data_IF_550980387232
#
_entry.id   IF_550980387232
#
_cell.length_a   1.000
_cell.length_b   1.000
_cell.length_c   1.000
_cell.angle_alpha   90.00
_cell.angle_beta   90.00
_cell.angle_gamma   90.00
#
_symmetry.space_group_name_H-M   'P 1'
#
loop_
_entity.id
_entity.type
_entity.pdbx_description
1 polymer ?
#
# COMPACT_ATOMS: atom_id res chain seq x y z
N UNK A 1 -9.10 16.80 16.68
CA UNK A 1 -10.41 16.74 15.63
C UNK A 1 -11.46 17.32 16.34
N UNK A 2 -12.58 18.11 16.23
CA UNK A 2 -13.66 18.14 16.64
C UNK A 2 -14.50 17.54 15.34
N UNK A 3 -15.54 17.08 16.14
CA UNK A 3 -17.03 16.65 15.04
C UNK A 3 -17.39 17.62 14.93
N UNK A 4 -17.87 17.62 13.96
CA UNK A 4 -19.13 18.91 13.78
C UNK A 4 -20.58 18.51 13.97
N UNK A 5 -21.59 19.16 14.01
CA UNK A 5 -23.14 18.89 14.91
C UNK A 5 -23.56 17.72 13.90
N UNK A 6 -23.45 17.61 12.14
CA UNK A 6 -24.02 17.10 11.37
C UNK A 6 -23.53 15.32 11.37
N UNK A 7 -21.80 15.18 11.16
CA UNK A 7 -21.11 14.18 11.52
C UNK A 7 -21.94 13.59 12.92
N UNK A 8 -21.85 14.37 13.95
CA UNK A 8 -22.11 13.98 15.46
C UNK A 8 -23.55 13.32 15.20
N UNK A 9 -24.92 13.92 14.53
CA UNK A 9 -25.99 13.35 14.42
C UNK A 9 -25.95 11.86 13.80
N UNK A 10 -25.24 12.19 12.07
CA UNK A 10 -24.96 10.73 11.42
C UNK A 10 -24.02 9.59 12.27
N UNK A 11 -23.39 9.45 13.20
CA UNK A 11 -23.10 8.39 13.92
C UNK A 11 -23.97 8.28 14.94
N UNK A 12 -24.32 9.19 15.83
CA UNK A 12 -25.46 8.62 16.61
C UNK A 12 -26.54 8.17 16.06
N UNK A 13 -27.19 8.18 15.25
CA UNK A 13 -28.72 8.13 13.80
C UNK A 13 -27.89 6.31 13.15
N UNK A 14 -26.59 6.23 13.65
CA UNK A 14 -25.96 5.05 12.64
C UNK A 14 -25.90 3.97 13.95
N UNK A 15 -25.90 4.35 15.52
CA UNK A 15 -25.68 3.01 16.84
C UNK A 15 -26.66 2.55 16.79
N UNK A 16 -28.28 3.56 16.20
CA UNK A 16 -29.33 3.12 16.48
C UNK A 16 -29.46 2.41 15.20
N UNK A 17 -29.22 1.61 14.66
CA UNK A 17 -29.80 0.96 13.54
C UNK A 17 -28.60 -0.32 13.57
N UNK A 18 -27.79 -0.40 15.01
CA UNK A 18 -27.09 -1.86 15.06
C UNK A 18 -26.17 -2.35 14.16
N UNK A 19 -25.72 -1.62 13.39
CA UNK A 19 -25.05 -1.19 12.24
C UNK A 19 -23.12 -0.79 12.73
N UNK A 20 -21.96 -1.47 12.44
CA UNK A 20 -21.19 -0.61 12.99
C UNK A 20 -20.66 0.27 12.09
N UNK A 21 -20.45 1.37 12.27
CA UNK A 21 -19.66 2.26 11.45
C UNK A 21 -18.74 2.80 11.47
N UNK A 22 -18.03 2.47 10.33
CA UNK A 22 -16.56 2.15 10.03
C UNK A 22 -16.34 3.77 10.32
N UNK A 23 -15.91 5.09 10.15
CA UNK A 23 -15.59 5.78 10.39
C UNK A 23 -16.51 6.85 11.45
N UNK A 24 -15.10 7.56 12.47
CA UNK A 24 -15.81 7.88 13.65
C UNK A 24 -16.11 7.31 15.33
N UNK A 25 -15.16 5.79 14.80
CA UNK A 25 -15.42 5.09 16.03
C UNK A 25 -14.61 5.59 16.87
N UNK A 26 -13.31 6.16 16.87
CA UNK A 26 -12.64 6.56 17.92
C UNK A 26 -13.76 7.95 18.84
N UNK A 27 -14.73 8.49 18.64
CA UNK A 27 -15.50 9.10 19.05
C UNK A 27 -16.90 8.54 19.90
N UNK A 28 -16.77 7.18 20.12
CA UNK A 28 -18.17 6.82 20.26
C UNK A 28 -17.64 5.03 21.18
N UNK A 29 -16.65 4.90 20.90
CA UNK A 29 -16.11 3.87 21.63
C UNK A 29 -15.14 3.79 23.20
N UNK A 30 -15.76 2.75 24.27
CA UNK A 30 -15.53 3.34 25.74
C UNK A 30 -14.53 1.48 26.15
N UNK A 31 -13.77 1.64 26.76
CA UNK A 31 -13.31 0.67 27.68
C UNK A 31 -12.43 -0.44 26.74
N UNK A 32 -11.97 0.10 25.81
CA UNK A 32 -10.64 -0.83 24.93
C UNK A 32 -9.15 -0.39 24.89
N UNK A 33 -9.20 0.90 26.17
CA UNK A 33 -8.23 1.45 26.20
C UNK A 33 -6.58 0.72 26.28
N UNK A 34 -6.78 -0.53 27.22
CA UNK A 34 -5.89 -1.59 27.46
C UNK A 34 -5.72 -2.03 25.93
N UNK A 35 -6.47 -2.56 25.14
CA UNK A 35 -6.10 -3.12 24.01
C UNK A 35 -5.55 -2.80 22.98
N UNK A 36 -5.89 -1.31 22.88
CA UNK A 36 -5.57 -0.15 21.70
C UNK A 36 -4.30 0.15 22.31
N UNK A 37 -4.09 0.28 23.14
CA UNK A 37 -2.19 0.86 23.94
C UNK A 37 -1.35 -0.51 23.64
N UNK A 38 -1.81 -1.47 23.30
CA UNK A 38 -1.18 -2.83 23.05
C UNK A 38 -1.24 -2.97 21.12
N UNK A 39 -2.11 -2.76 20.89
CA UNK A 39 -1.96 -2.68 19.65
C UNK A 39 -1.11 -1.41 18.45
N UNK A 40 -0.95 -0.14 19.72
CA UNK A 40 0.28 0.95 19.61
C UNK A 40 1.23 0.48 19.73
N UNK A 41 1.61 -0.09 20.74
CA UNK A 41 2.82 -0.37 20.76
C UNK A 41 3.51 -1.41 19.53
N UNK A 42 2.65 -2.25 19.17
CA UNK A 42 3.04 -3.81 18.11
C UNK A 42 2.96 -2.21 16.43
N UNK A 43 1.99 -1.19 16.48
CA UNK A 43 2.11 -0.60 15.07
C UNK A 43 3.87 0.39 15.38
N UNK A 44 3.76 0.79 16.82
CA UNK A 44 5.29 1.72 16.73
C UNK A 44 6.69 0.61 16.48
N UNK A 45 6.65 -0.38 17.05
CA UNK A 45 7.78 -1.49 17.03
C UNK A 45 7.50 -1.83 15.29
N UNK A 46 7.00 -2.44 14.95
CA UNK A 46 6.64 -3.39 12.84
C UNK A 46 7.93 -2.49 12.37
N UNK A 47 7.47 -1.21 12.46
CA UNK A 47 8.74 -0.47 11.29
C UNK A 47 10.47 -0.94 11.52
N UNK A 48 10.49 -0.94 12.69
CA UNK A 48 12.29 -0.96 13.49
C UNK A 48 13.00 -2.13 12.77
N UNK A 49 12.25 -3.10 12.55
CA UNK A 49 12.36 -4.48 12.21
C UNK A 49 12.27 -5.12 11.04
N UNK A 50 11.23 -4.25 9.87
CA UNK A 50 10.35 -4.67 9.13
C UNK A 50 9.89 -5.93 9.02
N UNK A 51 9.15 -6.33 10.06
CA UNK A 51 7.94 -7.37 10.56
C UNK A 51 6.80 -7.03 10.30
N UNK A 52 6.27 -8.38 10.13
CA UNK A 52 4.67 -8.64 10.48
C UNK A 52 3.89 -9.25 11.79
N UNK A 53 2.90 -8.79 11.88
CA UNK A 53 2.49 -9.65 13.17
C UNK A 53 0.95 -10.10 12.88
N UNK A 54 0.35 -11.08 12.94
CA UNK A 54 -1.11 -12.10 13.08
C UNK A 54 -1.74 -12.42 14.16
N UNK A 55 -2.60 -10.86 14.52
CA UNK A 55 -3.49 -11.24 15.52
C UNK A 55 -5.00 -12.12 15.69
N UNK A 56 -5.20 -12.69 16.10
CA UNK A 56 -6.80 -13.35 16.34
C UNK A 56 -8.07 -12.45 17.37
N UNK A 57 -8.99 -12.17 17.13
CA UNK A 57 -9.71 -12.00 18.26
C UNK A 57 -10.72 -12.65 17.90
N UNK A 58 -11.38 -13.14 19.09
CA UNK A 58 -12.41 -13.58 19.35
C UNK A 58 -13.45 -13.39 20.04
N UNK A 59 -14.59 -13.88 19.87
CA UNK A 59 -15.93 -13.09 21.20
C UNK A 59 -17.18 -13.00 20.63
N UNK A 60 -18.46 -13.25 21.49
CA UNK A 60 -19.26 -13.25 21.15
C UNK A 60 -19.83 -12.65 20.12
N UNK A 61 -21.14 -12.90 19.47
CA UNK A 61 -22.26 -12.03 18.42
C UNK A 61 -22.57 -10.60 19.39
N UNK A 62 -22.37 -9.63 18.74
CA UNK A 62 -22.56 -8.09 19.60
C UNK A 62 -21.47 -7.90 20.38
N UNK A 63 -20.35 -8.34 20.85
CA UNK A 63 -19.25 -8.37 21.66
C UNK A 63 -18.38 -6.81 21.00
N UNK A 64 -18.57 -6.35 20.12
CA UNK A 64 -18.00 -5.42 19.45
C UNK A 64 -16.51 -5.68 19.11
N UNK A 65 -16.49 -6.98 18.49
CA UNK A 65 -15.39 -7.35 17.36
C UNK A 65 -15.13 -6.37 16.05
N UNK A 66 -16.01 -6.71 15.19
CA UNK A 66 -16.04 -5.47 14.04
C UNK A 66 -15.43 -3.65 14.60
N UNK A 67 -16.34 -3.23 15.99
CA UNK A 67 -16.00 -1.89 16.18
C UNK A 67 -14.41 -1.77 16.62
N UNK A 68 -13.75 -2.52 17.45
CA UNK A 68 -12.74 -3.11 18.23
C UNK A 68 -11.66 -2.68 16.56
N UNK A 69 -11.58 -4.30 15.68
CA UNK A 69 -11.05 -3.80 14.80
C UNK A 69 -10.87 -2.16 13.92
N UNK A 70 -12.64 -1.37 13.80
CA UNK A 70 -11.80 -0.45 12.86
C UNK A 70 -11.34 0.46 13.76
N UNK A 71 -11.24 0.48 15.00
CA UNK A 71 -10.85 1.52 16.06
C UNK A 71 -9.20 1.03 15.75
N UNK A 72 -8.80 -0.07 15.41
CA UNK A 72 -7.06 -0.20 15.23
C UNK A 72 -7.11 0.09 13.74
N UNK A 73 -7.91 0.04 12.79
CA UNK A 73 -7.81 0.87 11.71
C UNK A 73 -7.66 2.34 11.76
N UNK A 74 -8.46 2.86 11.93
CA UNK A 74 -8.31 4.24 12.27
C UNK A 74 -7.42 4.78 13.14
N UNK A 75 -6.84 3.66 13.97
CA UNK A 75 -5.96 4.19 14.83
C UNK A 75 -4.51 4.29 13.80
N UNK A 76 -4.15 3.25 13.04
CA UNK A 76 -3.17 2.96 12.26
C UNK A 76 -3.07 3.74 11.21
N UNK A 77 -4.55 4.35 10.68
CA UNK A 77 -4.07 5.24 9.42
C UNK A 77 -3.50 6.86 10.36
N UNK A 78 -3.84 7.09 11.60
CA UNK A 78 -3.58 8.10 12.12
C UNK A 78 -1.97 8.24 12.06
N UNK A 79 -1.56 7.04 12.83
CA UNK A 79 -0.04 6.38 12.79
C UNK A 79 0.89 6.47 10.74
N UNK A 80 -0.30 7.35 10.04
CA UNK A 80 0.61 6.86 8.69
C UNK A 80 0.48 5.63 8.04
N UNK A 81 -0.63 4.60 8.73
CA UNK A 81 -0.52 3.09 7.96
C UNK A 81 -1.45 3.18 6.40
N UNK A 82 -1.29 2.22 5.79
CA UNK A 82 -2.33 1.86 5.06
C UNK A 82 -3.07 1.01 5.83
N UNK A 83 -4.50 0.72 5.44
CA UNK A 83 -5.11 -0.03 5.87
C UNK A 83 -6.22 -0.87 4.68
N UNK A 84 -7.05 -2.33 5.23
CA UNK A 84 -7.64 -2.43 4.67
C UNK A 84 -8.77 -3.28 5.39
N UNK A 85 -9.83 -3.11 5.15
CA UNK A 85 -10.93 -3.88 5.88
C UNK A 85 -11.91 -4.94 4.76
N UNK A 86 -11.96 -6.18 5.47
CA UNK A 86 -12.39 -7.41 4.06
C UNK A 86 -13.29 -8.40 5.39
N UNK A 87 -14.27 -8.52 4.66
CA UNK A 87 -15.44 -9.75 5.00
C UNK A 87 -14.74 -11.02 4.27
N UNK A 88 -15.02 -12.38 5.20
CA UNK A 88 -14.34 -12.99 4.14
C UNK A 88 -15.17 -14.21 4.29
N UNK A 89 -15.60 -14.33 3.08
CA UNK A 89 -17.22 -15.19 3.06
C UNK A 89 -16.56 -16.47 2.27
N UNK A 90 -17.12 -17.64 2.78
CA UNK A 90 -16.25 -18.82 2.08
C UNK A 90 -17.04 -18.63 0.38
N UNK A 91 -17.67 -18.33 -0.63
CA UNK A 91 -17.91 -18.37 -1.27
C UNK A 91 -17.67 -16.35 -2.18
N UNK A 92 -17.30 -15.99 -1.88
CA UNK A 92 -16.92 -14.73 -2.32
C UNK A 92 -15.29 -14.19 -1.95
N UNK A 93 -14.79 -14.32 -0.51
CA UNK A 93 -13.68 -13.51 -0.20
C UNK A 93 -12.64 -14.98 0.59
N UNK A 94 -12.47 -16.28 0.19
CA UNK A 94 -11.45 -16.85 1.17
C UNK A 94 -10.26 -16.99 1.61
N UNK A 95 -10.38 -16.86 2.85
CA UNK A 95 -9.12 -16.37 3.67
C UNK A 95 -7.74 -17.06 2.98
N UNK A 96 -8.21 -18.40 2.28
CA UNK A 96 -6.87 -19.49 1.90
C UNK A 96 -6.64 -19.28 0.38
N UNK A 97 -7.53 -18.43 0.01
CA UNK A 97 -7.36 -18.00 -1.96
C UNK A 97 -7.04 -16.60 -2.50
N UNK A 98 -5.49 -16.69 -2.15
CA UNK A 98 -4.39 -15.51 -2.71
C UNK A 98 -5.55 -14.98 -4.16
N UNK A 99 -6.22 -15.73 -4.41
CA UNK A 99 -6.31 -15.19 -6.19
C UNK A 99 -7.75 -14.34 -5.88
N UNK A 100 -8.62 -14.62 -4.83
CA UNK A 100 -9.60 -13.97 -4.26
C UNK A 100 -8.96 -12.80 -2.99
N UNK A 101 -8.61 -13.09 -2.57
CA UNK A 101 -7.83 -11.93 -1.26
C UNK A 101 -7.46 -10.75 -1.64
N UNK A 102 -6.16 -11.18 -2.56
CA UNK A 102 -5.22 -10.38 -3.11
C UNK A 102 -5.96 -9.10 -3.94
N UNK A 103 -6.49 -9.08 -4.95
CA UNK A 103 -7.37 -8.45 -5.76
C UNK A 103 -8.47 -7.42 -4.58
N UNK A 104 -9.14 -8.38 -3.57
CA UNK A 104 -9.46 -7.58 -2.66
C UNK A 104 -9.01 -6.34 -1.64
N UNK A 105 -8.36 -6.90 -1.10
CA UNK A 105 -7.45 -6.10 -0.74
C UNK A 105 -6.90 -4.96 -1.18
N UNK A 106 -6.27 -5.33 -2.42
CA UNK A 106 -6.23 -3.99 -3.47
C UNK A 106 -7.40 -2.73 -3.30
N UNK A 107 -8.28 -3.62 -3.64
CA UNK A 107 -9.44 -2.72 -3.62
C UNK A 107 -10.14 -2.31 -2.63
N UNK A 108 -9.70 -2.64 -1.69
CA UNK A 108 -10.01 -2.10 -0.35
C UNK A 108 -9.35 -1.41 0.67
N UNK A 109 -7.82 -0.69 -0.19
CA UNK A 109 -7.18 0.05 0.66
C UNK A 109 -7.68 1.27 0.77
N UNK A 110 -7.16 2.08 2.13
CA UNK A 110 -7.34 3.51 2.34
C UNK A 110 -6.26 3.96 3.17
N UNK A 111 -5.55 4.95 2.65
CA UNK A 111 -5.01 5.76 3.10
C UNK A 111 -4.79 6.46 4.50
N UNK A 112 -3.59 7.11 5.39
CA UNK A 112 -3.83 7.44 5.83
C UNK A 112 -4.50 9.45 5.92
N UNK A 113 -5.24 9.39 6.80
CA UNK A 113 -6.68 11.13 6.01
C UNK A 113 -7.29 11.05 5.66
N UNK A 114 -7.40 9.36 4.60
CA UNK A 114 -8.66 9.75 3.41
C UNK A 114 -10.08 9.20 3.87
N UNK A 115 -10.48 9.60 5.46
CA UNK A 115 -11.70 10.38 5.63
C UNK A 115 -11.88 11.94 6.15
N UNK A 116 -10.99 12.66 5.51
CA UNK A 116 -11.18 13.84 5.54
C UNK A 116 -11.15 14.77 3.89
N UNK A 117 -10.44 14.12 2.94
CA UNK A 117 -11.07 14.45 1.96
C UNK A 117 -11.54 13.42 0.64
N UNK A 118 -13.38 13.01 1.19
CA UNK A 118 -13.88 12.31 0.40
C UNK A 118 -13.42 12.62 -1.29
N UNK A 119 -13.52 14.11 -1.75
CA UNK A 119 -12.60 14.06 -2.79
C UNK A 119 -11.29 13.40 -3.63
N UNK A 120 -10.66 13.40 -3.00
CA UNK A 120 -9.44 12.30 -2.64
C UNK A 120 -10.02 10.51 -3.21
N UNK A 121 -10.77 10.02 -2.63
CA UNK A 121 -11.68 8.94 -2.35
C UNK A 121 -11.52 8.52 -4.08
N UNK A 122 -11.91 9.42 -4.58
CA UNK A 122 -12.71 9.46 -6.34
C UNK A 122 -11.44 9.31 -7.58
N UNK A 123 -10.26 9.71 -7.05
CA UNK A 123 -9.56 9.82 -8.38
C UNK A 123 -8.02 9.06 -8.69
N UNK A 124 -7.79 8.77 -7.77
CA UNK A 124 -6.82 7.35 -7.59
C UNK A 124 -6.71 6.40 -7.09
N UNK A 125 -6.46 5.14 -7.95
CA UNK A 125 -6.24 3.89 -7.20
C UNK A 125 -5.21 3.54 -6.34
N UNK A 126 -5.80 2.97 -4.71
CA UNK A 126 -4.72 3.39 -4.22
C UNK A 126 -3.52 2.45 -4.23
N UNK A 127 -3.35 1.09 -4.81
CA UNK A 127 -2.73 0.20 -5.23
C UNK A 127 -1.74 0.79 -5.98
N UNK A 128 -2.56 1.63 -7.11
CA UNK A 128 -1.63 2.51 -8.05
C UNK A 128 -0.48 3.72 -7.46
N UNK A 129 -1.07 4.21 -6.59
CA UNK A 129 -0.63 5.63 -5.93
C UNK A 129 0.44 5.22 -4.84
N UNK A 130 0.33 3.76 -3.69
CA UNK A 130 1.41 2.94 -3.28
C UNK A 130 2.67 2.58 -3.91
N UNK A 131 2.38 2.37 -5.42
CA UNK A 131 3.31 2.02 -6.31
C UNK A 131 4.26 3.39 -6.71
N UNK A 132 3.38 4.19 -6.73
CA UNK A 132 3.75 5.25 -7.46
C UNK A 132 4.74 6.12 -6.72
N UNK A 133 4.21 6.17 -5.30
CA UNK A 133 4.83 6.85 -4.04
C UNK A 133 6.16 5.96 -4.05
N UNK A 134 6.62 4.71 -4.07
CA UNK A 134 7.90 3.88 -3.74
C UNK A 134 8.40 4.08 -4.95
N UNK A 135 8.24 4.07 -6.61
CA UNK A 135 8.96 4.44 -7.54
C UNK A 135 9.70 6.34 -7.58
N UNK A 136 8.41 6.86 -6.90
CA UNK A 136 8.93 8.27 -6.64
C UNK A 136 10.21 8.05 -5.52
N UNK A 137 10.16 7.53 -4.34
CA UNK A 137 11.32 7.37 -3.33
C UNK A 137 12.34 6.94 -4.50
N UNK A 138 11.96 5.76 -5.33
CA UNK A 138 13.71 4.95 -5.87
C UNK A 138 14.15 6.17 -6.68
N UNK A 139 13.56 6.59 -8.02
CA UNK A 139 14.05 7.55 -8.40
C UNK A 139 14.53 8.93 -7.70
N UNK A 140 14.01 9.84 -6.69
CA UNK A 140 14.54 10.76 -5.71
C UNK A 140 16.08 9.99 -5.21
N UNK A 141 16.15 8.81 -4.42
CA UNK A 141 17.42 8.17 -3.97
C UNK A 141 18.36 8.18 -5.31
N UNK A 142 17.92 7.79 -6.23
CA UNK A 142 18.94 7.65 -7.42
C UNK A 142 18.90 9.34 -8.41
N UNK A 143 18.46 10.72 -7.48
CA UNK A 143 18.76 11.60 -8.01
C UNK A 143 18.19 12.37 -9.24
N UNK A 144 16.85 11.55 -9.79
CA UNK A 144 16.16 11.94 -10.89
C UNK A 144 14.51 12.31 -9.85
N UNK A 145 14.77 13.62 -10.41
CA UNK A 145 13.50 14.72 -9.80
C UNK A 145 12.26 14.71 -11.06
N UNK A 146 11.26 14.83 -10.86
CA UNK A 146 10.14 14.98 -12.20
C UNK A 146 10.32 16.34 -12.63
N UNK A 147 11.00 17.53 -12.57
CA UNK A 147 11.23 18.56 -12.88
C UNK A 147 12.83 19.01 -13.29
N UNK A 148 13.77 18.29 -13.17
CA UNK A 148 14.88 18.33 -13.10
C UNK A 148 15.94 17.07 -13.28
N UNK A 149 16.52 16.67 -14.50
CA UNK A 149 17.75 15.65 -14.57
C UNK A 149 18.49 16.49 -14.08
N UNK A 150 18.83 16.14 -12.91
CA UNK A 150 20.30 16.74 -12.22
C UNK A 150 21.62 16.12 -13.13
N UNK A 151 21.45 14.92 -13.86
CA UNK A 151 22.45 14.38 -15.01
C UNK A 151 21.55 13.28 -15.66
N UNK A 152 21.71 13.85 -16.80
CA UNK A 152 20.69 13.07 -17.38
C UNK A 152 21.03 11.80 -18.55
N UNK A 153 22.30 11.65 -18.51
CA UNK A 153 22.59 10.93 -19.14
C UNK A 153 22.66 9.36 -18.73
N UNK A 154 22.80 9.54 -17.57
CA UNK A 154 23.28 8.26 -16.56
C UNK A 154 22.08 7.88 -15.51
N UNK A 155 20.94 8.60 -15.61
CA UNK A 155 19.46 8.31 -15.09
C UNK A 155 19.13 6.82 -15.08
N UNK A 156 19.30 6.41 -15.77
CA UNK A 156 18.35 4.84 -15.91
C UNK A 156 19.72 3.81 -15.01
N UNK A 157 20.63 3.88 -15.82
CA UNK A 157 21.70 3.13 -14.95
C UNK A 157 21.70 3.82 -13.42
N UNK A 158 21.68 4.86 -12.47
CA UNK A 158 21.74 5.19 -11.54
C UNK A 158 20.39 4.54 -10.57
N UNK A 159 19.28 4.78 -11.57
CA UNK A 159 17.99 4.09 -11.11
C UNK A 159 18.11 2.36 -10.74
N UNK A 160 19.08 1.82 -11.61
CA UNK A 160 18.82 0.61 -11.56
C UNK A 160 19.69 -0.31 -10.67
N UNK A 161 20.80 0.76 -10.40
CA UNK A 161 22.01 0.47 -9.50
C UNK A 161 21.03 0.36 -7.68
N UNK A 162 20.19 1.67 -7.82
CA UNK A 162 19.18 1.47 -6.58
C UNK A 162 18.37 0.59 -6.56
N UNK A 163 17.77 0.15 -7.63
CA UNK A 163 16.77 -0.97 -7.63
C UNK A 163 17.22 -1.97 -7.29
N UNK A 164 18.29 -2.65 -7.87
CA UNK A 164 19.20 -3.34 -7.37
C UNK A 164 19.57 -3.51 -6.09
N UNK A 165 20.03 -2.45 -5.46
CA UNK A 165 20.65 -2.16 -3.75
C UNK A 165 19.18 -2.50 -3.31
N UNK A 166 17.99 -2.11 -3.58
CA UNK A 166 16.92 -2.41 -2.60
C UNK A 166 15.91 -4.01 -2.64
N UNK A 167 16.25 -4.35 -4.28
CA UNK A 167 15.84 -5.85 -4.43
C UNK A 167 16.24 -6.68 -4.03
N UNK A 168 17.72 -6.69 -3.41
CA UNK A 168 18.59 -7.64 -2.74
C UNK A 168 17.81 -8.76 -1.49
N UNK A 169 16.70 -7.88 -1.44
CA UNK A 169 15.77 -9.21 -0.78
C UNK A 169 15.22 -10.82 -0.73
N UNK A 170 15.74 -11.13 0.47
CA UNK A 170 15.94 -12.85 -0.38
C UNK A 170 14.22 -13.36 -0.28
N UNK A 171 13.25 -12.61 0.11
CA UNK A 171 11.61 -12.51 0.25
C UNK A 171 10.99 -12.45 -1.11
N UNK A 172 11.42 -11.63 -1.91
CA UNK A 172 10.54 -11.57 -3.55
C UNK A 172 10.79 -12.43 -3.76
N UNK A 173 9.73 -12.96 -4.97
CA UNK A 173 10.02 -13.63 -6.52
C UNK A 173 10.24 -13.19 -7.31
N UNK A 174 11.06 -13.84 -7.78
CA UNK A 174 11.89 -13.50 -9.20
C UNK A 174 10.68 -12.40 -10.43
N UNK A 175 9.46 -12.63 -10.72
CA UNK A 175 8.81 -12.25 -11.34
C UNK A 175 8.17 -10.68 -10.70
N UNK A 176 7.99 -10.90 -9.64
CA UNK A 176 7.75 -9.46 -8.71
C UNK A 176 9.20 -8.37 -8.56
N UNK A 177 9.98 -8.33 -8.53
CA UNK A 177 11.35 -8.23 -9.08
C UNK A 177 11.31 -7.33 -10.46
N UNK A 178 10.89 -8.39 -11.46
CA UNK A 178 11.71 -8.00 -12.98
C UNK A 178 10.29 -7.04 -13.04
N UNK A 179 8.72 -7.29 -12.41
CA UNK A 179 7.72 -6.08 -12.22
C UNK A 179 7.98 -4.63 -11.99
N UNK A 180 8.52 -4.60 -11.52
CA UNK A 180 9.06 -3.55 -10.08
C UNK A 180 10.10 -2.81 -10.69
N UNK A 181 10.96 -3.46 -11.62
CA UNK A 181 12.37 -3.01 -12.26
C UNK A 181 11.44 -2.78 -13.74
N UNK A 182 10.68 -3.46 -14.53
CA UNK A 182 9.92 -3.42 -15.17
C UNK A 182 9.09 -1.44 -15.38
N UNK A 183 8.69 -1.41 -13.82
CA UNK A 183 7.63 -0.32 -13.78
C UNK A 183 8.58 0.73 -13.89
N UNK A 184 9.60 0.65 -13.01
CA UNK A 184 10.45 1.90 -12.30
C UNK A 184 11.12 2.75 -14.01
N UNK A 185 11.68 1.83 -14.87
CA UNK A 185 11.98 1.75 -16.06
C UNK A 185 11.16 3.02 -17.01
N UNK A 186 9.35 2.02 -17.04
CA UNK A 186 8.48 2.26 -18.13
C UNK A 186 8.16 3.88 -17.13
N UNK A 187 8.31 4.05 -16.07
CA UNK A 187 8.37 5.66 -15.62
C UNK A 187 8.96 6.22 -16.12
N UNK A 188 10.45 6.22 -16.22
CA UNK A 188 11.89 7.21 -16.95
C UNK A 188 11.47 7.52 -18.53
N UNK A 189 10.95 6.43 -18.77
CA UNK A 189 10.34 6.24 -20.54
C UNK A 189 9.51 6.99 -20.39
N UNK A 190 8.53 7.25 -19.62
CA UNK A 190 6.81 7.71 -19.41
C UNK A 190 6.24 7.19 -20.36
N UNK A 191 6.21 5.34 -20.61
CA UNK A 191 5.46 4.73 -21.35
C UNK A 191 4.15 4.22 -20.62
N UNK A 192 3.56 5.02 -20.76
CA UNK A 192 1.87 4.65 -19.97
C UNK A 192 1.41 3.29 -20.45
N UNK A 193 1.58 2.65 -21.50
CA UNK A 193 0.91 1.49 -21.86
C UNK A 193 1.41 0.35 -20.92
N UNK A 194 2.68 0.38 -20.63
CA UNK A 194 3.32 -0.77 -19.77
C UNK A 194 3.03 -0.66 -18.42
N UNK A 195 2.80 0.85 -18.13
CA UNK A 195 2.23 1.50 -17.25
C UNK A 195 1.22 0.78 -16.41
N UNK A 196 0.17 0.52 -17.30
CA UNK A 196 -1.04 0.60 -17.03
C UNK A 196 -0.88 -1.37 -17.34
N UNK A 197 0.08 -1.85 -17.85
CA UNK A 197 -0.56 -3.38 -17.63
C UNK A 197 0.06 -3.83 -16.39
N UNK A 198 1.28 -3.25 -16.14
CA UNK A 198 2.14 -3.80 -14.46
C UNK A 198 1.21 -3.54 -13.76
N UNK A 199 0.25 -2.07 -13.66
CA UNK A 199 -0.08 -1.91 -12.39
C UNK A 199 -1.72 -2.92 -12.61
N UNK A 200 -2.21 -3.46 -13.19
CA UNK A 200 -3.21 -4.45 -13.34
C UNK A 200 -2.52 -5.68 -12.65
N UNK A 201 -1.59 -5.74 -13.06
CA UNK A 201 -0.77 -7.64 -12.56
C UNK A 201 -0.56 -6.95 -11.18
N UNK A 202 -0.03 -5.99 -11.07
CA UNK A 202 0.10 -5.65 -9.48
C UNK A 202 -1.19 -5.82 -8.26
N UNK A 203 -2.15 -5.36 -9.35
CA UNK A 203 -3.82 -6.09 -8.16
C UNK A 203 -4.09 -7.41 -8.43
N UNK A 204 -3.42 -7.91 -8.95
CA UNK A 204 -3.71 -9.35 -9.06
C UNK A 204 -4.58 -9.56 -10.10
N UNK A 205 -4.87 -8.87 -11.03
CA UNK A 205 -5.50 -9.42 -12.45
C UNK A 205 -5.04 -10.77 -13.06
N UNK A 206 -5.50 -11.25 -13.76
CA UNK A 206 -4.95 -12.97 -14.09
C UNK A 206 -4.83 -12.41 -15.66
N UNK A 207 -3.17 -11.72 -15.47
CA UNK A 207 -2.30 -11.15 -16.74
C UNK A 207 -1.33 -11.82 -16.68
N UNK A 208 -0.95 -12.59 -18.02
CA UNK A 208 0.67 -12.86 -18.15
C UNK A 208 1.41 -11.76 -18.24
N UNK A 209 2.32 -11.11 -16.94
CA UNK A 209 3.65 -10.80 -17.07
C UNK A 209 4.39 -10.67 -18.82
N UNK A 210 3.90 -9.63 -19.23
CA UNK A 210 4.68 -9.11 -20.74
C UNK A 210 5.61 -7.91 -20.68
N UNK A 211 6.84 -8.22 -19.60
CA UNK A 211 7.95 -7.50 -19.75
C UNK A 211 8.88 -7.33 -21.09
N UNK A 212 8.97 -6.14 -21.39
CA UNK A 212 9.93 -6.04 -22.38
C UNK A 212 11.53 -6.48 -21.62
N UNK A 213 11.85 -6.82 -22.62
CA UNK A 213 13.51 -7.27 -22.51
C UNK A 213 14.04 -5.92 -22.46
N UNK A 214 14.24 -4.86 -23.27
CA UNK A 214 15.10 -3.79 -22.65
C UNK A 214 14.74 -2.71 -21.20
N UNK A 215 13.52 -3.40 -20.56
CA UNK A 215 13.86 -3.16 -19.02
C UNK A 215 14.04 -3.84 -18.29
N UNK A 216 14.86 -4.66 -18.68
CA UNK A 216 15.08 -5.88 -17.69
C UNK A 216 16.84 -5.82 -17.86
N UNK A 217 17.27 -5.18 -19.23
CA UNK A 217 18.66 -5.47 -19.40
C UNK A 217 19.12 -4.06 -18.56
N UNK A 218 20.69 -4.32 -17.98
CA UNK A 218 21.53 -3.55 -17.53
C UNK A 218 21.37 -1.97 -18.50
N UNK A 219 21.62 -1.07 -17.70
CA UNK A 219 21.55 0.32 -19.19
C UNK A 219 23.24 0.27 -19.39
N UNK A 220 23.55 0.68 -21.07
CA UNK A 220 24.92 0.65 -21.25
C UNK A 220 26.18 1.25 -20.95
N UNK A 221 25.79 2.60 -19.89
CA UNK A 221 26.33 3.14 -19.19
C UNK A 221 27.45 2.71 -18.16
N UNK A 222 26.87 1.16 -17.88
CA UNK A 222 27.78 0.60 -16.74
C UNK A 222 28.41 -0.18 -17.02
N UNK A 223 29.18 -0.17 -19.00
CA UNK A 223 29.62 -1.56 -19.34
C UNK A 223 31.30 -0.91 -19.12
N UNK A 224 31.44 0.32 -19.02
CA UNK A 224 32.95 0.98 -19.28
C UNK A 224 33.64 1.70 -18.38
N UNK A 225 33.27 0.98 -17.31
CA UNK A 225 34.22 0.92 -15.92
C UNK A 225 35.63 0.15 -15.46
N UNK A 226 35.24 -0.38 -16.33
CA UNK A 226 36.69 -2.22 -15.52
C UNK A 226 36.67 -2.78 -16.66
N UNK A 227 37.39 -1.85 -17.61
CA UNK A 227 38.79 -2.23 -18.86
C UNK A 227 39.52 -0.96 -19.06
N UNK A 228 40.65 -0.57 -18.13
CA UNK A 228 41.32 0.06 -18.50
C UNK A 228 42.48 0.65 -17.64
N UNK A 229 42.89 -0.29 -16.74
CA UNK A 229 44.33 -0.12 -16.30
C UNK A 229 45.01 -1.24 -15.18
#
# INVERSE_FOLDING_TARGET
MSLNQGEARRLIRGLTRGTTIPDGVRFIHVGYESWLSAQHEVLEELPDYNGSETKFVKGHYGMGKTHFLHLVQEEGRNRNWVTAHLECQRDEVEIDRFETLYPKICMKLRFPHSDECPELKDRSDPMVTLIESWVSVVNNSAGVRDQALRRPVDAASRVYKELQKRLLTPKLTSDFKEALIALTMASLKNDIDTKNLLYGWFKGEDRKIQVPEDYLRQPDGLRTADRGK
#
